data_IF_754704333819
#
_entry.id   IF_754704333819
#
_cell.length_a   1.000
_cell.length_b   1.000
_cell.length_c   1.000
_cell.angle_alpha   90.00
_cell.angle_beta   90.00
_cell.angle_gamma   90.00
#
_symmetry.space_group_name_H-M   'P 1'
#
loop_
_entity.id
_entity.type
_entity.pdbx_description
1 polymer ?
#
# COMPACT_ATOMS: atom_id res chain seq x y z
N UNK A 1 -12.17 71.63 -0.99
CA UNK A 1 -12.79 70.63 -0.26
C UNK A 1 -12.96 69.35 -1.36
N UNK A 2 -12.48 69.30 -1.87
CA UNK A 2 -13.02 68.06 -2.92
C UNK A 2 -11.77 66.68 -3.02
N UNK A 3 -12.54 65.63 -2.07
CA UNK A 3 -11.43 64.60 -2.36
C UNK A 3 -11.70 63.65 -3.38
N UNK A 4 -10.55 63.76 -4.07
CA UNK A 4 -10.13 62.44 -5.30
C UNK A 4 -10.06 61.56 -4.76
N UNK A 5 -11.00 60.71 -5.35
CA UNK A 5 -11.37 59.65 -5.05
C UNK A 5 -10.77 58.61 -6.07
N UNK A 6 -9.16 58.21 -5.32
CA UNK A 6 -8.17 57.24 -6.07
C UNK A 6 -9.14 55.86 -6.62
N UNK A 7 -8.78 55.29 -7.53
CA UNK A 7 -9.50 54.08 -8.00
C UNK A 7 -8.89 53.16 -6.72
N UNK A 8 -10.31 52.59 -6.51
CA UNK A 8 -9.80 50.98 -5.77
C UNK A 8 -8.70 50.05 -6.32
N UNK A 9 -7.05 49.88 -5.62
CA UNK A 9 -6.13 48.85 -5.86
C UNK A 9 -6.90 47.44 -6.36
N UNK A 10 -6.67 46.53 -7.68
CA UNK A 10 -7.33 45.44 -7.51
C UNK A 10 -6.88 44.25 -6.66
N UNK A 11 -7.69 44.10 -5.79
CA UNK A 11 -7.77 43.24 -4.09
C UNK A 11 -7.45 42.21 -5.16
N UNK A 12 -6.08 41.45 -4.23
CA UNK A 12 -5.49 40.33 -4.14
C UNK A 12 -6.35 39.47 -4.94
N UNK A 13 -5.42 38.73 -6.25
CA UNK A 13 -5.98 37.26 -6.74
C UNK A 13 -6.53 36.28 -6.20
N UNK A 14 -7.80 35.87 -6.81
CA UNK A 14 -8.64 34.33 -5.99
C UNK A 14 -7.63 33.50 -6.28
N UNK A 15 -6.94 33.10 -5.25
CA UNK A 15 -6.15 32.08 -5.13
C UNK A 15 -6.88 30.71 -5.68
N UNK A 16 -6.36 30.17 -6.76
CA UNK A 16 -8.06 28.51 -7.57
C UNK A 16 -8.26 28.00 -6.27
N UNK A 17 -9.37 27.81 -5.88
CA UNK A 17 -9.96 26.71 -4.96
C UNK A 17 -9.67 25.72 -5.62
N UNK A 18 -8.58 24.78 -4.80
CA UNK A 18 -8.20 23.40 -5.00
C UNK A 18 -7.99 22.64 -6.17
N UNK A 19 -6.70 23.40 -7.19
CA UNK A 19 -6.45 22.54 -8.74
C UNK A 19 -5.85 20.94 -7.82
N UNK A 20 -6.48 20.51 -8.03
CA UNK A 20 -6.85 18.67 -7.93
C UNK A 20 -4.95 18.70 -8.27
N UNK A 21 -4.19 18.11 -7.47
CA UNK A 21 -2.87 17.51 -7.71
C UNK A 21 -2.50 16.23 -6.93
N UNK A 22 -1.76 15.63 -7.77
CA UNK A 22 -1.26 14.25 -7.63
C UNK A 22 -0.14 14.23 -6.53
N UNK A 23 -1.04 13.47 -5.36
CA UNK A 23 -0.08 13.02 -4.19
C UNK A 23 1.57 12.91 -4.61
N UNK A 24 2.10 13.85 -3.35
CA UNK A 24 3.45 13.27 -3.22
C UNK A 24 3.74 11.54 -3.45
N UNK A 25 4.70 10.65 -3.95
CA UNK A 25 5.05 9.79 -4.34
C UNK A 25 5.15 9.21 -2.57
N UNK A 26 6.10 9.68 -2.12
CA UNK A 26 6.34 9.24 -0.94
C UNK A 26 5.25 9.24 0.22
N UNK A 27 4.07 9.92 -0.10
CA UNK A 27 2.90 10.22 0.28
C UNK A 27 1.59 9.30 0.13
N UNK A 28 1.74 8.67 -1.41
CA UNK A 28 1.28 7.44 -1.97
C UNK A 28 1.45 6.71 -1.46
N UNK A 29 3.01 6.24 -1.32
CA UNK A 29 3.19 4.85 -0.30
C UNK A 29 2.92 4.70 0.75
N UNK A 30 3.04 5.89 1.68
CA UNK A 30 2.47 5.21 3.31
C UNK A 30 0.95 5.52 3.35
N UNK A 31 0.58 5.97 2.58
CA UNK A 31 -1.55 5.81 2.11
C UNK A 31 -2.10 4.51 1.93
N UNK A 32 -1.13 3.68 0.58
CA UNK A 32 -0.92 2.15 0.41
C UNK A 32 -0.71 1.66 0.98
N UNK A 33 0.31 1.88 1.92
CA UNK A 33 0.82 0.86 2.66
C UNK A 33 0.06 0.42 4.16
N UNK A 34 -0.39 1.63 4.85
CA UNK A 34 -0.98 1.82 6.02
C UNK A 34 -2.66 1.95 5.87
N UNK A 35 -3.39 1.69 4.74
CA UNK A 35 -4.75 1.29 4.46
C UNK A 35 -5.32 -0.43 3.87
N UNK A 36 -3.88 -0.56 4.18
CA UNK A 36 -3.80 -2.93 3.70
C UNK A 36 -4.23 -3.43 5.00
N UNK A 37 -5.05 -3.05 5.65
CA UNK A 37 -5.14 -3.69 7.13
C UNK A 37 -5.43 -5.36 6.46
N UNK A 38 -4.79 -6.24 5.97
CA UNK A 38 -4.66 -7.47 5.43
C UNK A 38 -5.56 -8.66 6.59
N UNK A 39 -6.69 -8.95 6.46
CA UNK A 39 -7.19 -10.03 7.06
C UNK A 39 -6.44 -10.92 7.48
N UNK A 40 -6.59 -11.29 8.32
CA UNK A 40 -5.64 -12.64 9.22
C UNK A 40 -5.64 -13.65 8.11
N UNK A 41 -6.88 -13.83 8.21
CA UNK A 41 -8.08 -14.59 7.09
C UNK A 41 -7.23 -15.07 5.37
N UNK A 42 -7.32 -13.78 5.10
CA UNK A 42 -7.18 -13.35 3.44
C UNK A 42 -5.55 -14.08 3.78
N UNK A 43 -4.49 -13.22 4.17
CA UNK A 43 -2.97 -14.01 4.04
C UNK A 43 -2.89 -15.22 4.30
N UNK A 44 -3.55 -15.85 4.97
CA UNK A 44 -3.34 -17.47 5.37
C UNK A 44 -4.02 -17.90 3.77
N UNK A 45 -4.52 -17.78 3.39
CA UNK A 45 -5.32 -17.96 2.38
C UNK A 45 -4.47 -17.89 1.20
N UNK A 46 -4.10 -16.71 0.63
CA UNK A 46 -3.19 -16.24 -0.50
C UNK A 46 -1.79 -17.07 -0.19
N UNK A 47 -1.24 -17.18 0.97
CA UNK A 47 0.15 -17.90 1.34
C UNK A 47 -0.33 -19.29 1.22
N UNK A 48 -1.53 -19.85 1.55
CA UNK A 48 -1.62 -21.29 0.60
C UNK A 48 -2.23 -21.55 0.03
N UNK A 49 -2.67 -20.36 -1.29
CA UNK A 49 -3.54 -21.01 -2.63
C UNK A 49 -1.56 -20.76 -3.13
N UNK A 50 -0.67 -20.09 -2.62
CA UNK A 50 0.46 -19.84 -3.42
C UNK A 50 1.47 -21.40 -3.07
N UNK A 51 1.15 -21.82 -2.13
CA UNK A 51 1.96 -23.51 -1.68
C UNK A 51 1.27 -24.55 -2.54
N UNK A 52 0.02 -23.97 -3.01
CA UNK A 52 -1.06 -25.03 -3.71
C UNK A 52 -0.36 -24.96 -5.51
N UNK A 53 -0.69 -23.73 -5.36
CA UNK A 53 0.44 -23.68 -7.40
C UNK A 53 1.61 -23.81 -7.09
N UNK A 54 2.69 -24.16 -6.59
CA UNK A 54 3.93 -24.20 -6.20
C UNK A 54 3.69 -26.00 -6.47
N UNK A 55 2.36 -26.71 -6.13
CA UNK A 55 2.56 -28.45 -6.20
C UNK A 55 2.63 -28.50 -4.96
N UNK A 56 3.01 -27.88 -3.83
CA UNK A 56 2.60 -28.55 -2.26
C UNK A 56 2.43 -29.92 -1.94
N UNK A 57 2.06 -31.04 -1.05
CA UNK A 57 1.78 -31.98 -0.92
C UNK A 57 1.45 -31.70 0.46
N UNK A 58 2.47 -31.28 1.29
CA UNK A 58 2.45 -31.12 2.92
C UNK A 58 2.71 -29.40 2.68
N UNK A 59 1.65 -29.01 3.95
CA UNK A 59 1.49 -27.72 4.11
C UNK A 59 1.50 -27.62 5.59
N UNK A 60 2.38 -26.61 6.62
CA UNK A 60 2.42 -26.47 7.54
C UNK A 60 2.09 -24.91 8.03
N UNK A 61 0.88 -25.18 8.55
CA UNK A 61 0.86 -23.65 8.76
C UNK A 61 1.08 -23.19 10.56
N UNK A 62 1.51 -21.97 11.06
CA UNK A 62 1.67 -21.93 12.91
C UNK A 62 1.75 -20.66 12.56
N UNK A 63 0.88 -20.78 13.81
CA UNK A 63 0.42 -19.49 14.71
C UNK A 63 1.06 -18.83 15.67
N UNK A 64 1.80 -17.50 16.10
CA UNK A 64 2.30 -17.27 17.50
C UNK A 64 1.46 -16.05 17.94
N UNK A 65 0.84 -16.43 18.90
CA UNK A 65 0.05 -15.61 19.84
C UNK A 65 -1.42 -15.16 18.89
N UNK A 66 -1.77 -16.50 18.57
CA UNK A 66 -3.35 -16.70 17.58
C UNK A 66 -2.90 -15.26 16.45
N UNK A 67 -1.73 -15.29 15.43
CA UNK A 67 -1.51 -14.63 14.51
C UNK A 67 -1.23 -13.14 14.94
N UNK A 68 -1.33 -12.84 15.96
CA UNK A 68 -1.03 -11.41 16.51
C UNK A 68 0.28 -11.28 16.28
N UNK A 69 1.39 -11.64 16.47
CA UNK A 69 2.96 -11.42 16.82
C UNK A 69 3.11 -12.27 15.26
N UNK A 70 3.25 -13.34 15.03
CA UNK A 70 3.62 -14.01 13.42
C UNK A 70 2.63 -15.01 12.69
N UNK A 71 2.67 -15.31 11.47
CA UNK A 71 1.95 -16.19 11.02
C UNK A 71 3.04 -16.96 9.79
N UNK A 72 3.03 -18.48 9.92
CA UNK A 72 4.33 -18.77 9.40
C UNK A 72 3.77 -20.15 8.43
N UNK A 73 3.87 -19.96 7.40
CA UNK A 73 3.31 -21.16 6.41
C UNK A 73 5.05 -21.60 5.34
N UNK A 74 4.86 -22.97 6.04
CA UNK A 74 6.09 -23.70 4.98
C UNK A 74 5.44 -25.06 4.24
N UNK A 75 5.98 -24.83 2.90
CA UNK A 75 5.35 -26.03 2.01
C UNK A 75 6.37 -26.93 1.92
N UNK A 76 6.44 -27.61 0.70
CA UNK A 76 7.35 -28.81 0.11
C UNK A 76 7.25 -28.73 -1.32
N UNK A 77 6.85 -27.22 -2.13
CA UNK A 77 6.35 -27.31 -3.31
C UNK A 77 7.76 -26.96 -4.01
N UNK A 78 7.49 -26.23 -5.40
CA UNK A 78 8.45 -25.99 -6.43
C UNK A 78 9.45 -25.28 -5.78
N UNK A 79 9.30 -24.20 -4.74
CA UNK A 79 9.91 -22.95 -4.25
C UNK A 79 10.08 -21.97 -5.21
N UNK A 80 10.61 -20.84 -5.24
CA UNK A 80 10.96 -20.00 -6.06
C UNK A 80 12.61 -20.00 -6.37
N UNK A 81 12.80 -19.61 -7.76
CA UNK A 81 13.81 -19.45 -8.70
C UNK A 81 14.63 -18.49 -8.41
N UNK A 82 15.98 -18.63 -7.98
CA UNK A 82 16.87 -17.17 -7.59
C UNK A 82 16.66 -16.20 -8.85
N UNK A 83 16.22 -15.73 -10.18
CA UNK A 83 15.87 -15.11 -10.88
C UNK A 83 14.96 -14.19 -10.49
N UNK A 84 14.04 -15.18 -10.04
CA UNK A 84 12.61 -14.49 -9.48
C UNK A 84 12.61 -13.48 -8.71
N UNK A 85 13.39 -13.87 -7.68
CA UNK A 85 13.40 -13.22 -6.15
C UNK A 85 13.28 -11.49 -6.11
N UNK A 86 13.58 -10.52 -7.33
CA UNK A 86 13.47 -9.33 -7.57
C UNK A 86 11.89 -8.72 -7.77
N UNK A 87 11.45 -9.87 -8.33
CA UNK A 87 9.91 -9.87 -8.81
C UNK A 87 8.79 -10.54 -7.55
N UNK A 88 9.09 -10.95 -7.08
CA UNK A 88 8.15 -11.36 -5.70
C UNK A 88 7.30 -10.98 -5.45
N UNK A 89 7.78 -9.33 -4.88
CA UNK A 89 7.34 -7.90 -4.40
C UNK A 89 7.79 -6.88 -4.54
N UNK A 90 7.97 -6.98 -5.84
CA UNK A 90 8.27 -5.09 -6.55
C UNK A 90 7.54 -4.01 -6.09
N UNK A 91 6.75 -4.03 -5.22
CA UNK A 91 6.00 -2.85 -4.80
C UNK A 91 5.51 -2.35 -2.99
N UNK A 92 6.68 -3.60 -2.29
CA UNK A 92 6.64 -3.48 -0.98
C UNK A 92 8.18 -2.98 -0.35
#
# INVERSE_FOLDING_TARGET
>A
MSEFLTPPTPESSFNGHGAIKAIEGSSVHRLTSGQVVIDLQTAVKELVENSLDAGATSIDVRFKNCGLKSIEVVDNGSGISEKDFDSIAPHF
#
